data_IF_414253102660
#
_entry.id   IF_414253102660
#
_cell.length_a   1.000
_cell.length_b   1.000
_cell.length_c   1.000
_cell.angle_alpha   90.00
_cell.angle_beta   90.00
_cell.angle_gamma   90.00
#
_symmetry.space_group_name_H-M   'P 1'
#
loop_
_entity.id
_entity.type
_entity.pdbx_description
1 polymer ?
#
# COMPACT_ATOMS: atom_id res chain seq x y z
N UNK A 1 10.17 53.00 2.35
CA UNK A 1 10.61 52.74 3.65
C UNK A 1 9.52 52.20 4.33
N UNK A 2 8.52 51.05 3.90
CA UNK A 2 7.45 51.05 4.02
C UNK A 2 7.65 50.36 5.10
N UNK A 3 6.54 51.16 6.67
CA UNK A 3 7.29 50.71 7.70
C UNK A 3 5.83 49.92 8.27
N UNK A 4 6.15 48.47 8.61
CA UNK A 4 5.06 47.66 8.86
C UNK A 4 4.68 47.84 10.24
N UNK A 5 3.23 47.78 9.98
CA UNK A 5 2.51 48.37 11.25
C UNK A 5 2.63 46.94 12.30
N UNK A 6 2.54 47.42 13.61
CA UNK A 6 2.60 46.28 14.78
C UNK A 6 1.38 44.50 14.32
N UNK A 7 0.37 45.12 13.44
CA UNK A 7 -0.08 44.28 13.00
C UNK A 7 0.07 43.25 12.46
N UNK A 8 1.08 43.59 11.11
CA UNK A 8 1.71 43.15 9.84
C UNK A 8 2.70 42.07 10.92
N UNK A 9 3.56 42.41 11.72
CA UNK A 9 4.50 41.55 12.77
C UNK A 9 3.72 40.68 13.31
N UNK A 10 2.74 40.72 14.28
CA UNK A 10 1.99 39.89 14.61
C UNK A 10 1.54 39.11 14.06
N UNK A 11 0.70 39.16 12.62
CA UNK A 11 0.41 37.76 11.20
C UNK A 11 1.65 36.79 11.06
N UNK A 12 2.97 38.05 10.87
CA UNK A 12 4.01 37.12 10.53
C UNK A 12 4.29 36.35 11.63
N UNK A 13 4.47 36.63 12.53
CA UNK A 13 5.20 36.01 13.34
C UNK A 13 4.14 34.86 13.71
N UNK A 14 3.01 34.56 13.54
CA UNK A 14 1.80 33.24 13.72
C UNK A 14 2.11 32.92 12.77
N UNK A 15 2.29 32.95 10.99
CA UNK A 15 2.42 32.15 10.35
C UNK A 15 3.85 31.70 10.62
N UNK A 16 4.87 32.70 11.08
CA UNK A 16 6.00 31.93 11.17
C UNK A 16 5.70 30.42 11.72
N UNK A 17 5.53 31.01 13.24
CA UNK A 17 5.27 30.03 14.19
C UNK A 17 4.18 28.65 13.55
N UNK A 18 3.29 28.30 12.83
CA UNK A 18 2.56 27.51 12.18
C UNK A 18 3.52 26.95 11.40
N UNK A 19 3.95 27.37 10.62
CA UNK A 19 5.34 26.97 9.54
C UNK A 19 6.19 25.83 9.88
N UNK A 20 6.60 26.61 11.23
CA UNK A 20 7.51 25.73 11.97
C UNK A 20 6.98 24.50 12.92
N UNK A 21 5.87 24.63 13.06
CA UNK A 21 5.40 23.46 13.63
C UNK A 21 4.65 22.34 12.92
N UNK A 22 4.19 23.03 11.63
CA UNK A 22 4.47 21.92 10.47
C UNK A 22 5.51 21.23 9.77
N UNK A 23 6.51 22.03 9.86
CA UNK A 23 7.69 21.84 9.66
C UNK A 23 8.17 20.40 10.46
N UNK A 24 7.87 20.66 11.81
CA UNK A 24 8.61 19.74 13.10
C UNK A 24 7.52 18.26 13.14
N UNK A 25 6.40 18.78 12.60
CA UNK A 25 5.33 17.64 12.58
C UNK A 25 5.77 17.00 11.11
N UNK A 26 6.06 17.43 10.42
CA UNK A 26 6.58 16.42 9.28
C UNK A 26 7.59 15.83 9.37
N UNK A 27 8.75 16.07 9.94
CA UNK A 27 9.87 15.50 10.16
C UNK A 27 9.30 14.13 10.98
N UNK A 28 8.82 14.22 11.91
CA UNK A 28 8.35 13.29 13.16
C UNK A 28 7.34 12.62 12.37
N UNK A 29 6.21 12.50 11.61
CA UNK A 29 5.44 12.09 10.24
C UNK A 29 6.23 11.09 9.49
N UNK A 30 7.61 11.49 8.78
CA UNK A 30 8.28 10.99 8.26
C UNK A 30 9.11 9.81 9.01
N UNK A 31 9.38 10.00 10.13
CA UNK A 31 9.84 8.96 11.04
C UNK A 31 9.57 7.99 11.91
N UNK A 32 8.44 8.25 12.15
CA UNK A 32 6.86 7.23 12.76
C UNK A 32 6.28 6.60 11.52
N UNK A 33 5.81 5.68 12.14
CA UNK A 33 4.45 4.75 11.73
C UNK A 33 3.57 4.53 12.79
N UNK A 34 1.85 4.60 12.58
CA UNK A 34 1.49 4.19 13.36
C UNK A 34 0.15 2.86 12.95
N UNK A 35 -0.09 1.82 13.82
CA UNK A 35 -1.05 0.38 13.57
C UNK A 35 -2.23 1.16 13.60
N UNK A 36 -2.66 0.59 12.37
CA UNK A 36 -4.68 0.95 11.91
C UNK A 36 -5.04 -0.65 11.80
N UNK A 37 -6.14 -0.43 12.68
CA UNK A 37 -6.91 -1.80 12.24
C UNK A 37 -8.18 -1.94 11.83
N UNK A 38 -8.41 -2.71 10.60
CA UNK A 38 -10.12 -2.21 9.94
C UNK A 38 -10.58 -4.34 10.28
N UNK A 39 -11.86 -4.00 10.05
CA UNK A 39 -12.60 -5.29 10.35
C UNK A 39 -13.44 -5.62 8.91
N UNK A 40 -13.62 -6.83 8.40
CA UNK A 40 -14.11 -6.64 7.58
C UNK A 40 -14.95 -8.51 7.71
N UNK A 41 -15.89 -7.83 7.97
CA UNK A 41 -16.95 -9.16 8.15
C UNK A 41 -17.38 -9.57 7.07
N UNK A 42 -17.20 -11.11 6.82
CA UNK A 42 -17.63 -12.30 5.77
C UNK A 42 -18.37 -13.33 6.41
N UNK A 43 -19.23 -13.80 5.57
CA UNK A 43 -19.64 -15.57 5.90
C UNK A 43 -18.89 -16.83 5.31
N UNK A 44 -17.86 -16.01 4.01
CA UNK A 44 -17.21 -17.24 3.16
C UNK A 44 -15.84 -17.49 3.58
N UNK A 45 -15.45 -16.71 5.06
CA UNK A 45 -14.53 -17.51 5.76
C UNK A 45 -14.39 -18.82 6.80
N UNK A 46 -13.83 -19.41 6.97
CA UNK A 46 -14.04 -20.74 7.55
C UNK A 46 -13.75 -19.75 9.15
N UNK A 47 -13.17 -19.62 9.21
CA UNK A 47 -12.62 -18.95 10.52
C UNK A 47 -12.33 -17.47 10.48
N UNK A 48 -11.81 -17.12 11.80
CA UNK A 48 -11.45 -15.56 12.05
C UNK A 48 -9.78 -15.53 11.14
N UNK A 49 -9.34 -14.40 10.83
CA UNK A 49 -8.07 -14.40 10.09
C UNK A 49 -7.90 -12.98 10.14
N UNK A 50 -6.38 -12.80 10.78
CA UNK A 50 -5.69 -11.44 10.57
C UNK A 50 -4.52 -11.45 9.61
N UNK A 51 -4.32 -9.82 9.14
CA UNK A 51 -3.37 -9.77 7.93
C UNK A 51 -2.68 -8.76 8.59
N UNK A 52 -1.76 -8.77 8.21
CA UNK A 52 -0.57 -7.48 8.21
C UNK A 52 -0.42 -7.15 6.58
N UNK A 53 -1.01 -6.04 6.04
CA UNK A 53 -0.69 -5.35 4.85
C UNK A 53 0.49 -4.26 5.04
N UNK A 54 1.12 -4.53 4.67
CA UNK A 54 2.79 -3.68 3.81
C UNK A 54 2.53 -2.88 2.45
N UNK A 55 2.39 -2.15 2.41
CA UNK A 55 2.87 -1.49 1.47
C UNK A 55 3.66 0.04 1.12
N UNK A 56 4.43 0.71 -0.21
CA UNK A 56 4.79 1.80 0.01
C UNK A 56 5.90 1.84 0.81
N UNK A 57 6.52 1.34 1.06
CA UNK A 57 8.05 0.95 2.34
C UNK A 57 9.03 1.91 1.18
N UNK A 58 8.66 2.26 -0.11
CA UNK A 58 9.82 3.24 -0.95
C UNK A 58 11.84 2.93 -0.12
N UNK A 59 12.23 1.64 -0.22
CA UNK A 59 13.12 1.21 0.53
C UNK A 59 13.28 1.93 1.90
N UNK A 60 12.66 2.42 2.89
CA UNK A 60 12.68 2.93 3.90
C UNK A 60 12.91 2.24 5.09
N UNK A 61 13.63 2.15 6.18
CA UNK A 61 13.92 1.11 7.36
C UNK A 61 13.53 2.36 8.59
N UNK A 62 12.96 1.53 8.98
CA UNK A 62 12.47 1.90 10.80
C UNK A 62 13.34 1.51 12.04
N UNK A 63 14.29 2.53 12.57
CA UNK A 63 15.27 1.94 13.46
C UNK A 63 16.17 1.17 12.99
N UNK A 64 17.06 0.54 13.38
CA UNK A 64 18.13 -0.32 13.47
C UNK A 64 17.33 -2.15 12.45
N UNK A 65 17.62 -2.41 11.21
CA UNK A 65 17.13 -3.12 10.65
C UNK A 65 15.26 -3.51 10.99
N UNK A 66 14.93 -2.77 10.44
CA UNK A 66 13.20 -2.50 10.61
C UNK A 66 12.63 -2.93 12.41
N UNK A 67 13.36 -3.06 13.35
CA UNK A 67 13.59 -3.70 14.38
C UNK A 67 11.82 -2.86 14.94
N UNK A 68 11.65 -1.85 15.26
CA UNK A 68 10.58 -1.35 15.66
C UNK A 68 8.91 -1.84 14.44
N UNK A 69 9.14 -1.92 13.60
CA UNK A 69 8.19 -2.45 12.44
C UNK A 69 8.16 -4.04 12.57
N UNK A 70 9.32 -5.03 12.93
CA UNK A 70 8.78 -6.28 12.96
C UNK A 70 8.79 -6.41 14.41
N UNK A 71 8.83 -6.11 14.97
CA UNK A 71 8.42 -5.88 16.74
C UNK A 71 6.95 -5.55 16.33
N UNK A 72 6.28 -4.97 15.78
CA UNK A 72 4.43 -4.23 15.78
C UNK A 72 4.17 -5.63 15.18
N UNK A 73 4.63 -5.99 14.04
CA UNK A 73 4.19 -7.14 13.37
C UNK A 73 3.85 -8.45 14.24
N UNK A 74 5.20 -8.71 14.79
CA UNK A 74 5.06 -9.66 15.90
C UNK A 74 4.05 -9.81 16.70
N UNK A 75 3.90 -8.34 17.46
CA UNK A 75 2.89 -8.71 18.83
C UNK A 75 1.70 -8.63 17.95
N UNK A 76 1.04 -8.18 16.41
CA UNK A 76 -0.28 -8.26 16.03
C UNK A 76 -0.26 -10.14 15.98
N UNK A 77 1.04 -10.85 15.88
CA UNK A 77 0.24 -12.33 15.20
C UNK A 77 -0.22 -12.92 13.85
N UNK A 78 0.25 -11.52 12.75
CA UNK A 78 -0.55 -11.71 11.60
C UNK A 78 -0.78 -13.55 11.22
N UNK A 79 -1.73 -14.43 10.43
CA UNK A 79 -1.87 -15.38 9.59
C UNK A 79 -1.03 -15.28 8.07
N UNK A 80 -0.55 -14.47 7.45
CA UNK A 80 0.03 -13.85 6.94
C UNK A 80 0.11 -12.71 6.72
N UNK A 81 1.32 -12.25 6.12
CA UNK A 81 1.44 -10.35 5.17
C UNK A 81 1.10 -10.66 4.10
N UNK A 82 0.55 -9.79 3.70
CA UNK A 82 0.31 -9.21 2.19
C UNK A 82 0.87 -8.01 1.97
N UNK A 83 2.09 -7.86 0.78
CA UNK A 83 2.46 -6.95 0.40
C UNK A 83 2.32 -6.31 -0.70
N UNK A 84 1.47 -5.08 -0.65
CA UNK A 84 1.16 -4.48 -1.77
C UNK A 84 1.57 -3.79 -2.99
N UNK A 85 3.02 -3.91 -3.00
CA UNK A 85 4.20 -3.42 -3.63
C UNK A 85 4.66 -1.87 -3.29
N UNK A 86 5.46 -1.61 -4.08
CA UNK A 86 6.08 -0.12 -3.80
C UNK A 86 7.34 0.07 -2.67
N UNK A 87 8.15 -1.10 -2.74
CA UNK A 87 8.84 -1.77 -0.90
C UNK A 87 10.30 -1.07 -1.99
N UNK A 88 10.70 -1.07 -3.02
CA UNK A 88 11.68 -0.44 -3.85
C UNK A 88 11.76 0.80 -4.41
N UNK A 89 12.44 1.11 -4.51
CA UNK A 89 12.56 2.97 -5.48
C UNK A 89 13.09 2.81 -6.90
N UNK A 90 11.99 2.46 -7.84
CA UNK A 90 12.46 2.30 -9.23
C UNK A 90 13.83 2.79 -10.00
N UNK A 91 13.58 4.54 -9.38
CA UNK A 91 15.16 5.27 -9.80
C UNK A 91 16.42 4.74 -9.27
N UNK A 92 16.38 4.44 -7.74
CA UNK A 92 17.99 3.82 -7.50
C UNK A 92 17.92 2.11 -8.41
N UNK A 93 17.04 1.61 -8.49
CA UNK A 93 17.73 0.41 -8.96
C UNK A 93 17.86 0.59 -10.63
N UNK A 94 17.36 1.44 -11.39
CA UNK A 94 17.81 2.29 -12.71
C UNK A 94 19.17 3.17 -12.67
N UNK A 95 20.04 3.12 -11.98
CA UNK A 95 20.71 3.84 -11.80
C UNK A 95 21.80 3.37 -11.18
N UNK A 96 21.33 1.81 -10.81
CA UNK A 96 22.12 0.27 -10.30
C UNK A 96 22.68 0.81 -8.79
N UNK A 97 21.93 1.47 -8.09
CA UNK A 97 22.89 2.23 -6.66
C UNK A 97 22.72 0.97 -5.89
N UNK A 98 24.18 1.31 -5.02
CA UNK A 98 24.29 0.52 -4.53
C UNK A 98 23.17 -0.03 -3.24
N UNK A 99 23.17 -1.51 -3.03
CA UNK A 99 21.54 -1.75 -1.96
C UNK A 99 20.72 -1.66 -2.44
N UNK A 100 20.18 -1.11 -3.54
CA UNK A 100 18.52 -0.49 -3.78
C UNK A 100 17.61 -0.94 -3.68
N UNK A 101 17.89 -2.47 -3.44
CA UNK A 101 16.90 -3.12 -2.30
C UNK A 101 17.00 -3.96 -1.45
N UNK A 102 18.21 -3.39 -0.53
CA UNK A 102 18.67 -3.79 0.90
C UNK A 102 17.51 -3.78 2.12
N UNK A 103 16.75 -2.28 1.84
CA UNK A 103 15.68 -2.19 3.18
C UNK A 103 14.42 -3.40 2.86
N UNK A 104 14.02 -3.76 1.20
CA UNK A 104 13.00 -4.44 1.44
C UNK A 104 13.29 -5.66 1.66
N UNK A 105 14.64 -6.25 1.19
CA UNK A 105 14.46 -7.84 1.33
C UNK A 105 14.89 -7.81 2.97
N UNK A 106 15.71 -7.09 3.46
CA UNK A 106 16.26 -6.95 5.37
C UNK A 106 14.65 -7.42 5.87
N UNK A 107 13.68 -6.58 5.31
CA UNK A 107 12.79 -6.92 6.00
C UNK A 107 11.57 -7.80 5.62
N UNK A 108 11.50 -8.60 4.15
CA UNK A 108 10.84 -9.53 3.49
C UNK A 108 11.77 -10.78 3.92
N UNK A 109 13.09 -11.01 4.52
CA UNK A 109 14.20 -12.33 4.44
C UNK A 109 13.28 -12.60 6.06
N UNK A 110 13.42 -11.36 7.23
CA UNK A 110 12.71 -11.20 8.32
C UNK A 110 11.80 -12.10 8.73
N UNK A 111 10.63 -10.97 7.96
CA UNK A 111 9.28 -11.83 7.82
C UNK A 111 9.22 -13.34 7.54
N UNK A 112 9.25 -13.62 6.33
CA UNK A 112 9.77 -15.05 5.54
C UNK A 112 9.99 -16.27 7.02
N UNK A 113 10.63 -15.67 7.56
CA UNK A 113 11.12 -16.41 9.19
C UNK A 113 10.37 -17.14 9.75
N UNK A 114 8.98 -16.19 10.13
CA UNK A 114 8.06 -16.19 10.53
C UNK A 114 6.52 -16.64 10.01
N UNK A 115 6.70 -15.74 9.13
CA UNK A 115 5.17 -15.50 8.41
C UNK A 115 5.33 -16.21 6.70
N UNK A 116 4.05 -16.66 6.23
CA UNK A 116 3.68 -16.75 4.82
C UNK A 116 3.67 -14.73 4.60
N UNK A 117 4.29 -14.60 3.30
CA UNK A 117 4.62 -13.28 3.00
C UNK A 117 4.26 -13.33 1.26
N UNK A 118 2.96 -12.79 1.18
CA UNK A 118 2.47 -12.79 -0.39
C UNK A 118 3.01 -11.28 -0.97
N UNK A 119 3.14 -11.16 -2.31
CA UNK A 119 3.93 -9.80 -3.03
C UNK A 119 3.40 -9.67 -4.04
N UNK A 120 2.74 -8.43 -4.46
CA UNK A 120 1.89 -7.84 -5.65
C UNK A 120 2.91 -6.84 -5.75
N UNK A 121 3.16 -6.20 -7.04
CA UNK A 121 4.19 -5.11 -7.79
C UNK A 121 3.33 -3.85 -7.48
N UNK A 122 4.19 -2.55 -6.98
CA UNK A 122 3.22 -1.48 -7.05
C UNK A 122 3.77 -1.15 -8.72
N UNK A 123 3.70 0.69 -8.66
CA UNK A 123 4.24 1.66 -9.74
C UNK A 123 5.80 0.89 -9.81
N UNK A 124 6.76 0.97 -8.92
CA UNK A 124 8.23 1.00 -8.85
C UNK A 124 8.60 -0.20 -9.25
N UNK A 125 8.19 -1.45 -9.26
CA UNK A 125 8.10 -2.89 -9.82
C UNK A 125 7.23 -2.80 -10.79
N UNK A 126 6.43 -2.51 -11.26
CA UNK A 126 6.08 -2.10 -12.30
C UNK A 126 6.65 -1.76 -13.79
N UNK A 127 7.25 -0.37 -12.96
CA UNK A 127 7.89 0.33 -13.85
C UNK A 127 9.22 -0.56 -14.71
N UNK A 128 9.81 -1.20 -13.42
CA UNK A 128 10.89 -2.28 -13.99
C UNK A 128 10.92 -3.08 -14.84
N UNK A 129 9.15 -3.76 -14.85
CA UNK A 129 8.71 -4.85 -15.63
C UNK A 129 8.50 -4.29 -17.15
N UNK A 130 7.92 -3.36 -16.64
CA UNK A 130 7.38 -2.42 -17.90
C UNK A 130 8.23 -1.82 -19.56
N UNK A 131 9.64 -1.90 -18.84
CA UNK A 131 10.25 -1.18 -19.34
C UNK A 131 11.51 -1.78 -19.85
N UNK A 132 12.03 -2.29 -21.00
CA UNK A 132 12.67 -3.68 -21.40
C UNK A 132 14.31 -3.24 -21.18
N UNK A 133 15.05 -2.32 -20.89
CA UNK A 133 15.66 -1.73 -20.26
C UNK A 133 16.56 -1.76 -18.87
N UNK A 134 15.09 -1.96 -18.40
CA UNK A 134 15.26 -2.37 -16.50
C UNK A 134 14.83 -3.61 -16.15
N UNK A 135 14.20 -4.47 -17.55
CA UNK A 135 14.01 -5.97 -17.42
C UNK A 135 14.87 -6.97 -16.34
N UNK A 136 16.20 -6.49 -16.70
CA UNK A 136 17.42 -7.19 -15.51
C UNK A 136 17.30 -6.70 -14.22
N UNK A 137 16.74 -5.77 -14.07
CA UNK A 137 16.55 -4.89 -12.44
C UNK A 137 15.63 -5.92 -11.81
N UNK A 138 14.25 -5.80 -12.84
CA UNK A 138 12.96 -6.42 -12.30
C UNK A 138 13.47 -8.19 -11.95
N UNK A 139 14.24 -8.74 -12.91
CA UNK A 139 14.27 -10.02 -12.85
C UNK A 139 15.16 -10.28 -11.72
N UNK A 140 16.36 -9.33 -11.37
CA UNK A 140 17.39 -9.82 -9.94
C UNK A 140 16.48 -9.37 -8.87
N UNK A 141 15.19 -8.50 -8.79
CA UNK A 141 14.42 -7.95 -7.33
C UNK A 141 13.72 -9.43 -7.32
N UNK A 142 13.01 -9.51 -8.62
CA UNK A 142 11.89 -10.94 -8.48
C UNK A 142 12.84 -12.67 -7.83
N UNK A 143 14.22 -12.44 -8.30
CA UNK A 143 15.29 -13.62 -7.67
C UNK A 143 15.51 -13.98 -6.44
N UNK A 144 15.77 -12.25 -5.96
CA UNK A 144 15.97 -12.00 -4.87
C UNK A 144 14.94 -12.30 -3.48
N UNK A 145 13.65 -11.79 -3.91
CA UNK A 145 12.57 -12.25 -3.56
C UNK A 145 12.23 -13.41 -2.95
N UNK A 146 12.17 -14.28 -4.69
CA UNK A 146 12.07 -15.53 -4.16
C UNK A 146 12.98 -16.43 -3.42
N UNK A 147 14.18 -16.13 -3.30
CA UNK A 147 15.20 -16.69 -2.30
C UNK A 147 15.24 -16.37 -0.83
N UNK A 148 14.65 -15.11 -0.81
CA UNK A 148 13.77 -14.60 0.37
C UNK A 148 12.57 -16.24 1.06
N UNK A 149 12.30 -16.46 0.20
CA UNK A 149 11.05 -17.42 0.23
C UNK A 149 9.41 -16.50 0.23
N UNK A 150 9.73 -15.46 -0.30
CA UNK A 150 8.47 -14.78 -0.50
C UNK A 150 7.55 -14.94 -1.61
N UNK A 151 6.48 -15.49 -1.78
CA UNK A 151 5.27 -15.66 -2.70
C UNK A 151 4.86 -14.60 -3.63
N UNK A 152 5.82 -14.24 -4.49
CA UNK A 152 5.68 -12.90 -5.68
C UNK A 152 4.29 -13.58 -6.06
N UNK A 153 3.11 -12.48 -6.70
CA UNK A 153 2.14 -13.17 -7.07
C UNK A 153 1.81 -11.71 -8.28
N UNK A 154 2.45 -12.60 -9.55
CA UNK A 154 2.40 -11.68 -10.97
C UNK A 154 1.33 -11.99 -11.86
N UNK A 155 0.46 -11.28 -11.13
CA UNK A 155 -1.20 -12.12 -11.95
C UNK A 155 -1.59 -13.07 -11.86
N UNK A 156 -0.96 -13.60 -10.34
CA UNK A 156 -1.43 -14.76 -9.80
C UNK A 156 -2.34 -14.78 -8.94
N UNK A 157 -2.78 -16.44 -8.49
CA UNK A 157 -3.78 -16.45 -7.33
C UNK A 157 -2.69 -17.45 -6.47
N UNK A 158 -3.54 -17.05 -5.16
CA UNK A 158 -2.77 -18.27 -4.16
C UNK A 158 -3.71 -18.48 -3.00
N UNK A 159 -4.15 -20.06 -2.57
CA UNK A 159 -5.16 -19.83 -1.42
C UNK A 159 -4.06 -19.71 -0.11
N UNK A 160 -4.55 -19.30 1.16
CA UNK A 160 -4.58 -18.84 1.88
C UNK A 160 -4.78 -20.27 3.08
N UNK A 161 -3.68 -20.81 3.84
CA UNK A 161 -3.97 -21.52 4.78
C UNK A 161 -3.30 -21.24 5.65
N UNK A 162 -4.22 -21.53 7.06
CA UNK A 162 -4.00 -20.81 8.37
C UNK A 162 -4.15 -22.06 9.19
N UNK A 163 -3.79 -22.20 10.33
CA UNK A 163 -3.76 -22.88 11.67
C UNK A 163 -4.11 -24.32 10.98
N UNK A 164 -3.33 -24.98 10.27
CA UNK A 164 -3.07 -25.99 9.72
C UNK A 164 -4.41 -26.67 8.92
N UNK A 165 -5.31 -25.22 8.30
CA UNK A 165 -6.29 -25.67 7.22
C UNK A 165 -6.80 -24.76 6.50
N UNK A 166 -7.40 -25.15 5.22
CA UNK A 166 -7.66 -24.26 4.00
C UNK A 166 -8.91 -23.46 5.06
N UNK A 167 -8.42 -22.03 4.97
CA UNK A 167 -9.12 -20.75 5.01
C UNK A 167 -10.39 -20.39 4.50
N UNK A 168 -10.85 -20.49 2.76
CA UNK A 168 -11.40 -20.72 2.34
C UNK A 168 -11.35 -19.20 1.45
N UNK A 169 -9.64 -18.47 1.57
CA UNK A 169 -9.37 -16.99 1.35
C UNK A 169 -8.32 -17.50 0.33
N UNK A 170 -8.75 -16.57 -0.86
CA UNK A 170 -7.87 -16.92 -1.88
C UNK A 170 -7.27 -15.17 -2.02
N UNK A 171 -5.51 -15.22 -2.24
CA UNK A 171 -4.87 -13.85 -2.45
C UNK A 171 -4.43 -14.10 -3.95
N UNK A 172 -5.45 -12.53 -4.62
CA UNK A 172 -4.93 -12.91 -6.57
C UNK A 172 -3.86 -11.24 -6.17
N UNK A 173 -2.39 -11.49 -6.40
CA UNK A 173 -1.82 -10.54 -7.10
C UNK A 173 -2.41 -9.46 -8.64
N UNK A 174 -2.57 -8.37 -8.73
CA UNK A 174 -2.79 -7.48 -10.16
C UNK A 174 -1.77 -6.78 -10.35
N UNK A 175 -0.91 -7.41 -11.74
CA UNK A 175 -0.20 -6.13 -12.24
C UNK A 175 -0.88 -4.85 -13.22
N UNK A 176 -0.75 -3.45 -12.77
CA UNK A 176 -1.04 -2.85 -13.76
C UNK A 176 -0.01 -2.26 -14.33
N UNK A 177 -0.54 -1.65 -15.34
CA UNK A 177 0.38 -1.55 -16.72
C UNK A 177 0.79 -0.17 -16.18
N UNK A 178 1.81 0.39 -16.95
CA UNK A 178 2.25 2.30 -16.51
C UNK A 178 1.55 2.88 -16.95
N UNK A 179 0.49 2.89 -18.13
CA UNK A 179 -0.18 3.38 -18.08
C UNK A 179 -1.75 4.22 -17.12
N UNK A 180 -1.73 3.45 -16.33
CA UNK A 180 -2.82 2.98 -15.35
C UNK A 180 -2.53 4.24 -14.29
N UNK A 181 -1.00 4.49 -14.04
CA UNK A 181 -0.56 5.41 -13.09
C UNK A 181 0.04 6.28 -13.56
N UNK A 182 -0.67 7.19 -14.64
CA UNK A 182 -0.35 8.56 -15.75
C UNK A 182 -1.08 9.56 -14.72
N UNK A 183 -0.83 10.78 -14.26
CA UNK A 183 -1.68 11.63 -13.84
C UNK A 183 -2.44 12.63 -14.76
N UNK A 184 -1.26 12.96 -16.05
CA UNK A 184 -2.25 14.10 -16.84
C UNK A 184 -3.24 13.11 -17.63
N UNK A 185 -3.23 12.28 -18.12
CA UNK A 185 -4.69 11.91 -18.88
C UNK A 185 -5.50 10.71 -18.31
N UNK A 186 -6.44 10.76 -17.98
CA UNK A 186 -7.65 10.00 -17.47
C UNK A 186 -8.08 8.83 -18.59
N UNK A 187 -6.77 7.59 -17.61
CA UNK A 187 -7.24 6.35 -18.11
C UNK A 187 -8.20 5.97 -17.61
N UNK A 188 -9.09 4.49 -18.08
CA UNK A 188 -9.86 4.05 -17.61
C UNK A 188 -9.60 2.39 -18.35
N UNK A 189 -9.84 1.62 -17.05
CA UNK A 189 -9.37 0.12 -17.40
C UNK A 189 -10.22 -0.25 -18.55
N UNK A 190 -10.10 -0.58 -19.49
CA UNK A 190 -10.97 -1.23 -20.45
C UNK A 190 -11.79 -2.55 -20.01
N UNK A 191 -13.37 -3.36 -20.12
CA UNK A 191 -14.40 -3.75 -19.72
C UNK A 191 -13.37 -4.76 -19.50
N UNK A 192 -13.67 -5.80 -18.39
CA UNK A 192 -13.35 -7.27 -18.30
C UNK A 192 -11.83 -6.99 -18.20
N UNK A 193 -11.21 -6.33 -18.35
CA UNK A 193 -9.44 -6.31 -18.26
C UNK A 193 -9.05 -6.63 -17.01
N UNK A 194 -9.42 -6.76 -15.84
CA UNK A 194 -9.49 -7.38 -14.82
C UNK A 194 -9.15 -8.89 -14.91
N UNK A 195 -10.29 -9.57 -15.24
CA UNK A 195 -10.64 -10.72 -15.78
C UNK A 195 -10.03 -11.54 -16.66
N UNK A 196 -9.65 -10.66 -17.75
CA UNK A 196 -8.49 -11.19 -18.66
C UNK A 196 -7.57 -11.35 -18.03
N UNK A 197 -7.09 -10.55 -17.57
CA UNK A 197 -5.36 -10.64 -16.58
C UNK A 197 -5.51 -11.83 -15.63
N UNK A 198 -6.32 -12.00 -14.19
CA UNK A 198 -5.85 -12.63 -13.33
C UNK A 198 -6.90 -13.90 -13.24
N UNK A 199 -7.82 -13.98 -14.58
CA UNK A 199 -8.82 -15.03 -14.70
C UNK A 199 -10.21 -14.64 -14.37
N UNK A 200 -11.48 -15.56 -13.66
CA UNK A 200 -12.43 -15.28 -13.10
C UNK A 200 -12.45 -15.68 -11.70
N UNK A 201 -12.58 -14.48 -10.89
CA UNK A 201 -13.22 -14.67 -9.28
C UNK A 201 -13.87 -15.88 -9.54
N UNK A 202 -13.16 -16.85 -7.94
CA UNK A 202 -14.58 -17.57 -7.58
C UNK A 202 -15.03 -17.50 -6.46
N UNK A 203 -16.77 -17.08 -7.00
CA UNK A 203 -17.64 -16.77 -6.00
C UNK A 203 -17.90 -18.01 -4.70
N UNK A 204 -17.44 -18.70 -5.10
CA UNK A 204 -17.23 -19.64 -3.43
C UNK A 204 -16.41 -19.16 -2.31
N UNK A 205 -15.42 -18.81 -3.12
CA UNK A 205 -14.20 -18.33 -1.79
C UNK A 205 -14.46 -16.87 -1.27
N UNK A 206 -13.63 -16.59 -0.42
CA UNK A 206 -13.61 -15.44 -0.30
C UNK A 206 -12.22 -14.62 -1.10
N UNK A 207 -12.72 -13.60 -1.82
CA UNK A 207 -11.48 -12.94 -3.00
C UNK A 207 -10.47 -11.18 -2.17
N UNK A 208 -9.11 -11.79 -1.74
CA UNK A 208 -8.69 -10.78 -1.42
C UNK A 208 -7.53 -10.34 -2.71
N UNK A 209 -7.61 -9.35 -3.10
CA UNK A 209 -7.66 -8.49 -4.69
C UNK A 209 -5.79 -7.70 -3.78
N UNK A 210 -4.58 -7.87 -4.28
CA UNK A 210 -4.06 -6.67 -4.23
C UNK A 210 -3.48 -6.09 -5.26
N UNK A 211 -4.34 -5.00 -5.38
CA UNK A 211 -4.06 -4.14 -6.57
C UNK A 211 -3.87 -2.55 -6.09
N UNK A 212 -2.49 -2.13 -6.84
CA UNK A 212 -2.12 -1.16 -5.91
C UNK A 212 -2.38 0.10 -6.28
N UNK A 213 -2.99 0.34 -7.36
CA UNK A 213 -3.58 1.32 -7.52
C UNK A 213 -5.36 1.51 -7.25
N UNK A 214 -5.67 2.30 -6.47
CA UNK A 214 -7.36 2.53 -5.70
C UNK A 214 -8.17 2.96 -6.83
N UNK A 215 -8.01 4.05 -8.05
CA UNK A 215 -8.30 4.28 -9.04
C UNK A 215 -9.35 3.57 -9.16
N UNK A 216 -8.80 2.26 -9.57
CA UNK A 216 -10.25 1.21 -10.28
C UNK A 216 -11.02 0.38 -9.25
N UNK A 217 -11.17 0.78 -8.00
CA UNK A 217 -11.93 0.01 -7.16
C UNK A 217 -13.28 -0.81 -7.73
N UNK A 218 -13.90 0.05 -8.71
CA UNK A 218 -15.48 -0.17 -8.80
C UNK A 218 -15.14 -1.56 -9.94
N UNK A 219 -14.03 -1.60 -11.15
CA UNK A 219 -13.45 -2.48 -11.89
C UNK A 219 -13.09 -3.91 -10.73
N UNK A 220 -12.54 -3.14 -9.93
CA UNK A 220 -12.10 -4.45 -9.20
C UNK A 220 -13.29 -5.27 -8.31
N UNK A 221 -14.03 -4.61 -7.67
CA UNK A 221 -15.65 -5.27 -7.40
C UNK A 221 -16.46 -5.89 -8.93
N UNK A 222 -16.67 -5.08 -10.00
CA UNK A 222 -16.99 -5.78 -10.56
C UNK A 222 -16.16 -6.98 -11.04
N UNK A 223 -15.19 -7.37 -10.85
CA UNK A 223 -14.33 -8.45 -10.98
C UNK A 223 -14.81 -9.31 -10.08
N UNK A 224 -15.05 -9.41 -8.71
CA UNK A 224 -15.78 -10.12 -7.49
C UNK A 224 -14.95 -9.89 -6.28
N UNK A 225 -13.94 -9.04 -5.90
CA UNK A 225 -13.14 -8.77 -5.12
C UNK A 225 -14.32 -8.96 -3.68
N UNK A 226 -14.13 -9.69 -3.09
CA UNK A 226 -14.77 -9.11 -1.66
C UNK A 226 -13.67 -8.19 -0.62
N UNK A 227 -12.39 -8.59 -1.02
CA UNK A 227 -11.29 -6.82 -0.27
C UNK A 227 -10.68 -6.66 -1.12
N UNK A 228 -10.11 -5.61 -1.32
CA UNK A 228 -9.16 -4.67 -2.28
C UNK A 228 -8.28 -4.00 -1.25
N UNK A 229 -7.28 -4.44 -1.32
CA UNK A 229 -5.52 -3.78 -0.67
C UNK A 229 -4.90 -2.95 -1.77
N UNK A 230 -5.18 -1.84 -1.44
CA UNK A 230 -4.49 -0.84 -1.59
C UNK A 230 -3.24 0.23 -1.26
N UNK A 231 -2.65 0.65 -2.02
CA UNK A 231 -0.83 1.50 -1.62
C UNK A 231 -1.78 3.03 -2.25
N UNK A 232 -0.30 3.43 -3.09
CA UNK A 232 -0.13 4.35 -4.10
C UNK A 232 -0.46 5.73 -3.54
N UNK A 233 -1.30 6.23 -2.75
CA UNK A 233 -1.76 7.99 -3.02
C UNK A 233 -0.98 8.34 -1.94
N UNK A 234 -0.25 7.03 -1.01
CA UNK A 234 0.23 7.68 0.74
C UNK A 234 -0.40 8.70 1.59
N UNK A 235 -2.23 8.47 1.53
CA UNK A 235 -2.93 9.40 2.31
C UNK A 235 -2.77 11.33 1.92
N UNK A 236 -1.95 11.35 0.66
CA UNK A 236 -1.63 12.87 0.37
C UNK A 236 -0.70 13.19 1.27
N UNK A 237 0.00 14.63 1.12
CA UNK A 237 0.44 15.23 1.57
C UNK A 237 0.15 15.92 2.69
N UNK A 238 -0.60 16.42 2.98
CA UNK A 238 -1.54 16.44 4.37
C UNK A 238 -2.94 16.28 4.48
N UNK A 239 -3.13 15.92 5.87
CA UNK A 239 -4.57 15.19 6.33
C UNK A 239 -5.19 16.06 7.30
N UNK A 240 -6.34 16.45 7.47
CA UNK A 240 -7.19 17.09 8.81
C UNK A 240 -8.73 16.00 8.59
N UNK A 241 -8.45 15.68 9.85
CA UNK A 241 -9.53 14.63 10.26
C UNK A 241 -9.45 13.13 9.41
N UNK A 242 -9.94 12.51 8.73
CA UNK A 242 -10.41 11.20 8.14
C UNK A 242 -10.41 11.50 6.87
N UNK A 243 -9.64 12.34 6.44
CA UNK A 243 -9.70 12.75 4.67
C UNK A 243 -8.26 13.41 4.37
N UNK A 244 -7.42 12.97 3.26
CA UNK A 244 -6.26 13.54 2.51
C UNK A 244 -6.75 15.15 1.92
N UNK A 245 -6.03 16.28 2.55
CA UNK A 245 -6.69 17.20 2.06
C UNK A 245 -5.84 18.11 0.62
N UNK A 246 -4.62 17.29 0.43
CA UNK A 246 -3.55 17.72 -0.67
C UNK A 246 -3.48 16.03 -1.44
N UNK A 247 -3.46 15.56 -2.36
CA UNK A 247 -3.70 14.52 -2.94
C UNK A 247 -1.76 14.46 -3.35
N UNK A 248 -1.07 12.98 -3.64
CA UNK A 248 0.05 13.34 -3.91
C UNK A 248 0.55 13.97 -5.69
N UNK A 249 -0.93 14.49 -6.06
CA UNK A 249 -0.70 15.29 -7.73
C UNK A 249 -1.38 16.36 -7.35
N UNK A 250 -1.43 17.04 -6.13
CA UNK A 250 -1.93 18.50 -5.53
C UNK A 250 -3.07 18.81 -5.84
N UNK A 251 -3.86 18.01 -6.19
CA UNK A 251 -5.74 18.05 -6.31
C UNK A 251 -5.92 17.96 -4.82
N UNK A 252 -6.61 19.43 -4.42
CA UNK A 252 -7.49 18.93 -3.57
C UNK A 252 -9.36 18.02 -3.34
N UNK A 253 -8.77 17.42 -1.94
CA UNK A 253 -9.57 16.51 -1.68
C UNK A 253 -10.24 15.38 -2.56
N UNK A 254 -9.04 14.16 -3.06
CA UNK A 254 -9.00 13.41 -3.61
C UNK A 254 -10.19 12.68 -3.69
N UNK A 255 -10.59 12.15 -4.51
CA UNK A 255 -11.63 10.80 -3.86
C UNK A 255 -11.20 9.71 -3.15
N UNK A 256 -10.38 9.13 -3.20
CA UNK A 256 -9.29 8.20 -2.28
C UNK A 256 -8.30 8.64 -1.93
N UNK A 257 -8.46 8.43 -0.53
CA UNK A 257 -6.63 8.87 0.37
C UNK A 257 -6.64 7.56 1.06
N UNK A 258 -7.10 7.79 1.92
CA UNK A 258 -6.84 6.33 3.16
C UNK A 258 -8.03 5.80 3.56
N UNK A 259 -7.95 4.79 4.27
CA UNK A 259 -9.27 4.33 5.22
C UNK A 259 -9.94 3.25 4.50
N UNK A 260 -10.95 3.03 5.01
CA UNK A 260 -11.99 1.94 4.18
C UNK A 260 -13.38 2.53 3.14
N UNK A 261 -12.99 1.76 2.40
CA UNK A 261 -14.30 1.81 1.15
C UNK A 261 -15.34 0.75 0.96
N UNK A 262 -16.26 1.04 0.88
CA UNK A 262 -17.31 -0.19 0.51
C UNK A 262 -17.88 0.47 -0.68
N UNK A 263 -18.21 -0.61 -1.54
CA UNK A 263 -19.57 -0.48 -2.62
C UNK A 263 -19.95 -1.80 -2.91
N UNK A 264 -21.27 -1.07 -3.17
CA UNK A 264 -22.50 -2.67 -3.74
C UNK A 264 -22.51 -2.66 -5.30
N UNK A 265 -22.22 -4.29 -5.43
CA UNK A 265 -22.62 -3.87 -7.40
C UNK A 265 -23.80 -5.41 -7.21
N UNK A 266 -24.23 -5.67 -7.75
CA UNK A 266 -25.08 -7.19 -8.09
C UNK A 266 -25.13 -7.37 -6.98
N UNK A 267 -25.23 -7.04 -6.19
CA UNK A 267 -25.75 -7.65 -4.43
C UNK A 267 -24.50 -8.22 -3.60
N UNK A 268 -23.33 -8.07 -4.25
CA UNK A 268 -21.93 -8.28 -3.85
C UNK A 268 -21.65 -7.32 -3.11
N UNK A 269 -20.82 -7.03 -1.89
CA UNK A 269 -20.22 -5.75 -0.88
C UNK A 269 -19.03 -6.28 -1.69
N UNK A 270 -18.48 -5.23 -1.93
CA UNK A 270 -16.66 -4.72 -2.11
C UNK A 270 -15.97 -3.82 -1.13
N UNK A 271 -14.93 -4.28 -0.58
CA UNK A 271 -14.09 -3.80 0.35
C UNK A 271 -12.94 -3.40 -0.07
N UNK A 272 -12.65 -1.78 -0.15
CA UNK A 272 -11.43 -1.38 0.16
C UNK A 272 -10.66 -1.09 1.03
N UNK A 273 -9.45 -1.40 1.70
CA UNK A 273 -8.80 -0.86 2.49
C UNK A 273 -7.40 0.04 1.66
N UNK A 274 -7.44 1.04 1.83
CA UNK A 274 -6.28 2.09 1.01
C UNK A 274 -5.48 2.58 2.59
N UNK A 275 -3.88 2.00 2.58
CA UNK A 275 -3.30 2.80 3.25
C UNK A 275 -2.22 3.93 2.98
N UNK A 276 -1.88 4.40 3.67
CA UNK A 276 -0.82 5.38 3.61
C UNK A 276 -0.03 5.14 3.38
N UNK A 277 0.30 3.80 3.22
CA UNK A 277 1.54 3.66 3.03
C UNK A 277 2.78 3.48 4.11
N UNK A 278 4.06 3.02 4.30
CA UNK A 278 5.26 3.01 5.49
C UNK A 278 6.33 4.11 5.11
N UNK A 279 6.52 4.10 3.51
CA UNK A 279 7.57 5.19 3.25
C UNK A 279 6.61 6.36 2.60
N UNK A 280 8.02 6.95 1.95
CA UNK A 280 7.68 8.13 0.61
C UNK A 280 8.71 8.31 -0.25
N UNK A 281 7.95 8.65 -1.46
CA UNK A 281 9.25 8.75 -2.32
C UNK A 281 9.26 10.19 -3.28
N UNK A 282 10.25 10.55 -4.13
CA UNK A 282 9.99 12.02 -4.74
C UNK A 282 10.69 12.90 -3.83
N UNK A 283 9.28 13.55 -3.10
CA UNK A 283 9.57 14.38 -1.59
C UNK A 283 8.84 13.73 -0.59
N UNK A 284 9.63 13.62 0.34
CA UNK A 284 9.18 13.22 1.92
C UNK A 284 8.24 14.13 2.41
N UNK A 285 7.18 14.59 2.34
CA UNK A 285 6.20 15.29 3.04
C UNK A 285 4.97 14.67 3.29
N UNK A 286 5.04 14.38 4.63
CA UNK A 286 4.20 14.13 5.46
C UNK A 286 3.34 14.93 6.21
N UNK A 287 2.61 15.49 6.44
CA UNK A 287 1.79 16.21 7.59
C UNK A 287 1.04 16.18 8.15
N UNK A 288 0.75 15.54 9.54
CA UNK A 288 -0.48 15.11 9.92
C UNK A 288 -1.11 13.27 9.40
N UNK A 289 0.01 12.80 8.51
CA UNK A 289 -0.14 11.67 8.01
C UNK A 289 1.28 10.86 8.34
N UNK A 290 1.30 10.06 9.25
CA UNK A 290 2.58 9.53 9.67
C UNK A 290 2.19 7.99 8.61
N UNK A 291 3.73 7.40 8.64
CA UNK A 291 3.71 6.35 7.51
C UNK A 291 2.06 5.01 8.83
N UNK A 292 1.77 3.77 7.67
CA UNK A 292 0.98 3.16 7.85
C UNK A 292 1.13 2.00 8.53
N UNK A 293 0.91 1.05 9.48
CA UNK A 293 1.22 -0.39 9.31
C UNK A 293 -0.33 -0.66 9.25
N UNK A 294 -0.74 -1.55 8.46
CA UNK A 294 -2.30 -1.69 8.22
C UNK A 294 -2.57 -3.12 8.92
N UNK A 295 -3.25 -3.57 9.63
CA UNK A 295 -3.92 -4.68 10.10
C UNK A 295 -5.45 -4.89 9.63
N UNK A 296 -5.64 -5.99 8.94
CA UNK A 296 -7.00 -6.43 8.68
C UNK A 296 -7.47 -7.67 8.87
N UNK A 297 -8.21 -7.64 9.87
CA UNK A 297 -8.88 -8.89 10.69
C UNK A 297 -10.18 -9.00 10.10
N UNK A 298 -10.21 -10.35 9.08
CA UNK A 298 -11.71 -10.99 8.53
C UNK A 298 -12.28 -11.62 9.41
N UNK A 299 -13.27 -11.52 9.97
CA UNK A 299 -14.13 -12.09 10.88
C UNK A 299 -15.23 -12.84 10.29
N UNK A 300 -15.25 -13.90 10.38
CA UNK A 300 -16.56 -14.93 10.31
C UNK A 300 -18.23 -14.05 10.72
N UNK A 301 -18.55 -14.01 10.00
CA UNK A 301 -19.87 -14.14 10.10
C UNK A 301 -20.55 -15.35 10.68
N UNK A 302 -21.46 -15.37 12.09
CA UNK A 302 -21.73 -16.38 12.29
C UNK A 302 -23.34 -16.35 11.66
#
# INVERSE_FOLDING_TARGET
MIIMSTGWLVVLTILAILVAAALIVMVIDNHRFVVREYTVPSSKVRENLTFVFVTDLHSKVYGEHNRPLLAAIDDIHPDAVLCGGDLIISKKARQNSPGWMDAALSLLTALTKKYPVYLADGNHESYLLNVEEFHPQYQEFCAAVGEAGVRKLHNETSSVFAHGSDTNVRVTGLDLDRKTYQKILPYALPPHAVEEKIGRADSSKFEILLAHNPKFFEAYADWGADLVLSGHVHGGLLRLGKRGFIGPDLHLFPKYSFGEYTLTRNGHKATMILSCGLGSHTLPIRILNPGELTVVRICKDR
#
